data_IF_721058940882
#
_entry.id   IF_721058940882
#
_cell.length_a   1.000
_cell.length_b   1.000
_cell.length_c   1.000
_cell.angle_alpha   90.00
_cell.angle_beta   90.00
_cell.angle_gamma   90.00
#
_symmetry.space_group_name_H-M   'P 1'
#
loop_
_entity.id
_entity.type
_entity.pdbx_description
1 polymer ?
#
# COMPACT_ATOMS: atom_id res chain seq x y z
N UNK A 1 0.57 -18.08 24.63
CA UNK A 1 1.11 -18.68 23.48
C UNK A 1 0.22 -17.52 22.23
N UNK A 2 -0.51 -16.61 22.51
CA UNK A 2 -0.67 -15.24 21.57
C UNK A 2 0.07 -14.24 21.11
N UNK A 3 0.85 -14.27 21.95
CA UNK A 3 1.54 -12.66 21.74
C UNK A 3 2.68 -13.01 20.87
N UNK A 4 3.53 -14.18 20.98
CA UNK A 4 4.36 -14.29 19.83
C UNK A 4 3.93 -14.60 18.59
N UNK A 5 2.73 -15.43 18.63
CA UNK A 5 2.07 -14.81 16.97
C UNK A 5 1.75 -13.68 16.66
N UNK A 6 0.97 -12.79 17.31
CA UNK A 6 0.64 -11.43 16.64
C UNK A 6 1.88 -10.84 16.37
N UNK A 7 3.22 -10.57 17.01
CA UNK A 7 4.36 -10.18 17.03
C UNK A 7 5.40 -10.59 15.20
N UNK A 8 4.92 -12.02 15.52
CA UNK A 8 5.53 -12.37 13.95
C UNK A 8 4.61 -12.19 12.98
N UNK A 9 2.98 -12.09 12.86
CA UNK A 9 1.69 -11.73 12.15
C UNK A 9 2.23 -9.66 12.07
N UNK A 10 2.20 -8.94 12.60
CA UNK A 10 2.86 -7.84 12.62
C UNK A 10 4.27 -7.26 11.40
N UNK A 11 5.12 -8.26 12.16
CA UNK A 11 6.91 -8.54 11.19
C UNK A 11 6.68 -8.87 10.12
N UNK A 12 5.31 -9.61 9.47
CA UNK A 12 5.21 -10.24 8.05
C UNK A 12 4.97 -8.70 7.52
N UNK A 13 3.49 -8.34 7.97
CA UNK A 13 2.87 -7.43 7.53
C UNK A 13 3.95 -5.85 7.29
N UNK A 14 4.34 -5.56 7.93
CA UNK A 14 5.29 -4.73 7.73
C UNK A 14 6.50 -5.12 6.70
N UNK A 15 6.67 -6.20 6.87
CA UNK A 15 7.97 -6.80 5.81
C UNK A 15 7.36 -6.73 4.09
N UNK A 16 5.85 -7.02 4.68
CA UNK A 16 5.27 -6.91 2.74
C UNK A 16 4.73 -5.80 2.39
N UNK A 17 4.56 -4.60 3.33
CA UNK A 17 4.08 -3.22 3.03
C UNK A 17 5.81 -2.55 2.78
N UNK A 18 6.72 -3.09 3.20
CA UNK A 18 8.21 -2.40 2.49
C UNK A 18 8.33 -2.62 1.33
N UNK A 19 8.37 -4.20 1.11
CA UNK A 19 8.71 -4.75 0.02
C UNK A 19 8.02 -4.61 -1.30
N UNK A 20 6.50 -3.56 -0.94
CA UNK A 20 5.94 -3.26 -2.25
C UNK A 20 6.04 -1.51 -2.29
N UNK A 21 6.63 -0.86 -1.18
CA UNK A 21 6.87 0.30 -1.33
C UNK A 21 8.15 0.84 -1.96
N UNK A 22 8.75 -0.29 -1.67
CA UNK A 22 10.70 -0.40 -2.44
C UNK A 22 10.35 -1.23 -3.58
N UNK A 23 9.58 -1.48 -4.25
CA UNK A 23 9.39 -1.98 -5.69
C UNK A 23 8.61 -1.12 -6.31
N UNK A 24 7.57 -0.34 -5.71
CA UNK A 24 6.64 1.11 -6.21
C UNK A 24 7.74 1.92 -6.87
N UNK A 25 8.92 2.08 -5.63
CA UNK A 25 9.68 3.35 -5.75
C UNK A 25 10.88 2.94 -6.72
N UNK A 26 11.03 1.90 -7.25
CA UNK A 26 11.73 1.23 -8.53
C UNK A 26 11.20 2.24 -9.82
N UNK A 27 9.58 1.86 -9.89
CA UNK A 27 9.21 2.48 -11.13
C UNK A 27 8.78 3.93 -10.97
N UNK A 28 8.38 4.34 -10.21
CA UNK A 28 7.59 5.28 -9.44
C UNK A 28 8.60 6.99 -9.31
N UNK A 29 7.95 7.93 -9.55
CA UNK A 29 8.50 9.05 -8.98
C UNK A 29 8.16 9.20 -7.34
N UNK A 30 8.99 9.43 -6.52
CA UNK A 30 8.92 9.63 -4.95
C UNK A 30 7.85 10.46 -4.36
N UNK A 31 7.27 11.38 -4.94
CA UNK A 31 6.13 12.07 -4.93
C UNK A 31 4.99 11.58 -5.02
N UNK A 32 4.77 10.68 -6.16
CA UNK A 32 3.64 9.93 -6.64
C UNK A 32 3.39 8.65 -5.83
N UNK A 33 4.42 8.61 -4.46
CA UNK A 33 3.74 7.52 -3.55
C UNK A 33 3.32 7.53 -2.11
N UNK A 34 2.18 7.94 -1.41
CA UNK A 34 2.02 8.15 -0.46
C UNK A 34 2.20 6.89 0.56
N UNK A 35 3.22 6.91 1.40
CA UNK A 35 3.30 6.11 2.89
C UNK A 35 3.44 6.55 4.04
N UNK A 36 3.31 7.76 4.57
CA UNK A 36 3.68 8.17 5.92
C UNK A 36 1.96 8.57 6.24
N UNK A 37 1.78 8.05 7.45
CA UNK A 37 0.68 7.88 8.21
C UNK A 37 -0.19 8.72 7.82
N UNK A 38 -0.04 10.18 7.77
CA UNK A 38 -0.39 11.34 7.44
C UNK A 38 -0.96 11.40 6.29
N UNK A 39 -0.48 11.17 5.25
CA UNK A 39 -0.93 10.92 3.91
C UNK A 39 -1.74 10.03 3.52
N UNK A 40 -1.83 8.92 4.76
CA UNK A 40 -2.76 8.07 4.41
C UNK A 40 -4.18 8.32 4.99
N UNK A 41 -4.00 9.28 5.76
CA UNK A 41 -5.27 9.17 6.86
C UNK A 41 -6.77 10.14 6.15
N UNK A 42 -6.43 10.00 5.08
CA UNK A 42 -7.71 10.84 4.01
C UNK A 42 -8.29 9.74 3.36
N UNK A 43 -7.32 8.23 3.29
CA UNK A 43 -7.70 7.41 2.49
C UNK A 43 -8.35 6.16 2.82
N UNK A 44 -8.19 7.05 4.72
CA UNK A 44 -9.37 5.19 5.49
C UNK A 44 -10.63 5.13 5.30
N UNK A 45 -11.30 6.20 4.46
CA UNK A 45 -12.75 6.06 4.23
C UNK A 45 -13.47 6.13 2.74
N UNK A 46 -14.34 5.32 2.93
CA UNK A 46 -14.57 4.86 1.23
C UNK A 46 -16.04 5.82 1.15
N UNK A 47 -16.33 6.60 1.71
CA UNK A 47 -17.14 7.69 2.18
C UNK A 47 -18.51 7.29 2.54
N UNK A 48 -18.54 6.11 3.38
CA UNK A 48 -19.47 5.28 4.19
C UNK A 48 -18.65 5.61 5.36
N UNK A 49 -19.69 6.34 6.45
CA UNK A 49 -18.59 6.68 7.72
C UNK A 49 -18.69 5.41 8.74
N UNK A 50 -19.41 4.16 8.62
CA UNK A 50 -19.20 3.01 9.08
C UNK A 50 -17.90 2.62 8.59
N UNK A 51 -17.05 2.29 7.71
CA UNK A 51 -16.36 1.46 7.50
C UNK A 51 -14.55 2.67 7.05
N UNK A 52 -13.98 2.46 7.87
CA UNK A 52 -12.90 2.79 7.62
C UNK A 52 -11.57 1.51 7.80
N UNK A 53 -10.38 1.85 6.80
CA UNK A 53 -9.35 0.80 7.10
C UNK A 53 -8.33 1.63 6.09
N UNK A 54 -7.19 2.11 6.73
CA UNK A 54 -5.67 2.48 6.13
C UNK A 54 -4.95 1.79 5.46
N UNK A 55 -4.89 2.17 4.12
CA UNK A 55 -4.32 1.27 2.94
C UNK A 55 -2.99 1.47 3.34
N UNK A 56 -1.97 0.07 2.50
CA UNK A 56 -0.31 0.24 2.88
C UNK A 56 0.01 1.63 2.06
N UNK A 57 -0.34 1.34 0.96
CA UNK A 57 0.48 2.27 0.34
C UNK A 57 -0.68 3.26 -0.25
N UNK A 58 -0.72 4.60 -0.79
CA UNK A 58 -1.45 5.21 -1.83
C UNK A 58 -0.41 5.51 -3.11
N UNK A 59 -0.95 5.58 -4.61
CA UNK A 59 0.04 5.85 -5.39
C UNK A 59 -0.78 6.81 -6.29
N UNK A 60 -0.22 8.13 -6.73
CA UNK A 60 -0.73 9.12 -7.62
C UNK A 60 -0.01 8.82 -9.23
N UNK A 61 -0.47 8.03 -10.15
CA UNK A 61 0.10 8.15 -11.58
C UNK A 61 -0.30 9.41 -12.05
N UNK A 62 0.47 9.54 -13.02
CA UNK A 62 -0.05 10.65 -14.07
C UNK A 62 0.20 9.96 -15.45
N UNK A 63 0.22 8.63 -15.81
CA UNK A 63 0.33 7.97 -17.21
C UNK A 63 -0.37 6.71 -17.15
N UNK A 64 -0.61 6.38 -17.76
CA UNK A 64 -1.03 5.09 -18.10
C UNK A 64 0.24 4.38 -18.36
N UNK A 65 1.19 4.29 -18.46
CA UNK A 65 2.23 3.80 -18.46
C UNK A 65 2.66 2.91 -17.01
N UNK A 66 2.84 4.42 -15.95
CA UNK A 66 3.04 4.21 -14.58
C UNK A 66 1.68 3.38 -13.84
N UNK A 67 0.57 3.61 -14.32
CA UNK A 67 -0.83 2.61 -14.34
C UNK A 67 -0.67 0.73 -13.78
N UNK A 68 -0.10 0.93 -15.51
CA UNK A 68 0.24 -0.50 -16.22
C UNK A 68 1.98 -1.26 -15.20
N UNK A 69 2.59 -0.46 -14.67
CA UNK A 69 3.83 -0.68 -13.83
C UNK A 69 2.98 -1.16 -12.53
N UNK A 70 2.74 -0.15 -11.96
CA UNK A 70 1.34 -0.31 -10.58
C UNK A 70 0.85 -1.70 -10.95
N UNK A 71 -0.20 -1.76 -11.64
CA UNK A 71 -0.84 -3.08 -11.52
C UNK A 71 -0.01 -4.36 -12.00
N UNK A 72 1.12 -4.28 -12.23
CA UNK A 72 1.87 -5.38 -12.50
C UNK A 72 2.90 -5.87 -11.53
N UNK A 73 3.39 -4.81 -10.60
CA UNK A 73 4.28 -4.93 -9.61
C UNK A 73 2.97 -5.93 -8.61
N UNK A 74 2.00 -4.89 -8.24
CA UNK A 74 0.89 -5.78 -7.24
C UNK A 74 0.06 -6.77 -7.27
N UNK A 75 0.44 -7.09 -9.06
CA UNK A 75 0.32 -8.80 -8.99
C UNK A 75 1.19 -9.40 -9.14
N UNK A 76 2.36 -9.12 -9.33
CA UNK A 76 3.66 -10.19 -8.67
C UNK A 76 3.54 -10.05 -7.19
N UNK A 77 2.98 -9.41 -6.24
CA UNK A 77 2.97 -9.32 -5.06
C UNK A 77 2.04 -9.53 -4.33
N UNK A 78 1.09 -10.33 -4.74
CA UNK A 78 -0.42 -10.50 -4.29
C UNK A 78 -1.00 -9.69 -3.80
N UNK A 79 -0.55 -7.73 -4.02
CA UNK A 79 -1.57 -7.24 -3.73
C UNK A 79 -2.33 -6.97 -3.83
N UNK A 80 -3.67 -6.75 -2.58
CA UNK A 80 -5.05 -6.11 -3.74
C UNK A 80 -5.10 -4.73 -4.01
N UNK A 81 -5.95 -4.20 -5.40
CA UNK A 81 -5.51 -2.85 -5.74
C UNK A 81 -7.42 -2.16 -5.60
N UNK A 82 -7.57 -1.21 -4.85
CA UNK A 82 -8.78 -0.30 -5.41
C UNK A 82 -8.55 0.76 -5.63
N UNK A 83 -9.23 0.91 -6.54
CA UNK A 83 -9.37 2.15 -7.40
C UNK A 83 -10.44 3.44 -7.33
#
# INVERSE_FOLDING_TARGET
MTTMKKALEDKAFRGERQALVSALGAALPRQSILSDEEDLKPYECDGLSAYRSTPFVVVLPETVDEVQHILRICQRLDTPVVV
#
